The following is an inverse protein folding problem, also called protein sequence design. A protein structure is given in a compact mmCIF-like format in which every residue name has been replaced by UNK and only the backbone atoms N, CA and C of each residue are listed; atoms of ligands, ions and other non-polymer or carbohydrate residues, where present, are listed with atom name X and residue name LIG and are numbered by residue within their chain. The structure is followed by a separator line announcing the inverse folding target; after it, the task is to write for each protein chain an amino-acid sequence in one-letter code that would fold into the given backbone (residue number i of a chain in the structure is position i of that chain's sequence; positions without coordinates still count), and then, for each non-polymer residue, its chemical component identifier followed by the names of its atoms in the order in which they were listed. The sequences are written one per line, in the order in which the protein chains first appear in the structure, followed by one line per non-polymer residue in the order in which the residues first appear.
data_IF_021984617441
#
_entry.id   IF_021984617441
#
_cell.length_a   1.000
_cell.length_b   1.000
_cell.length_c   1.000
_cell.angle_alpha   90.00
_cell.angle_beta   90.00
_cell.angle_gamma   90.00
#
_symmetry.space_group_name_H-M   'P 1'
#
loop_
_entity.id
_entity.type
_entity.pdbx_description
1 polymer ?
#
# COMPACT_ATOMS: atom_id res chain seq x y z
N UNK A 1 2.03 6.72 -8.71
CA UNK A 1 0.93 6.14 -9.25
C UNK A 1 -0.21 7.11 -8.16
N UNK A 2 -1.24 7.57 -8.28
CA UNK A 2 -2.03 8.29 -7.54
C UNK A 2 -3.72 7.68 -7.75
N UNK A 3 -3.66 6.73 -6.57
CA UNK A 3 -5.04 5.86 -5.97
C UNK A 3 -5.77 7.19 -4.96
N UNK A 4 -6.98 6.09 -4.85
CA UNK A 4 -8.14 6.80 -3.81
C UNK A 4 -8.63 5.69 -2.85
N UNK A 5 -8.35 6.72 -1.27
CA UNK A 5 -8.81 5.58 -0.53
C UNK A 5 -10.54 5.32 -0.46
N UNK A 6 -10.93 3.69 0.07
CA UNK A 6 -11.93 3.84 0.08
C UNK A 6 -12.22 4.11 1.38
N UNK A 7 -13.39 3.62 1.78
CA UNK A 7 -14.01 3.77 3.54
C UNK A 7 -13.24 2.94 4.42
N UNK A 8 -12.91 2.99 5.24
CA UNK A 8 -12.18 2.22 6.28
C UNK A 8 -10.94 1.83 5.48
N UNK A 9 -10.56 2.43 4.73
CA UNK A 9 -8.98 1.94 4.04
C UNK A 9 -7.95 2.54 4.95
N UNK A 10 -6.82 1.85 5.17
CA UNK A 10 -5.53 2.43 5.64
C UNK A 10 -4.38 2.49 4.88
N UNK A 11 -3.44 2.94 4.91
CA UNK A 11 -1.94 3.43 4.42
C UNK A 11 -1.79 1.86 3.61
N UNK A 12 -1.45 1.13 4.82
CA UNK A 12 -1.17 -0.38 4.82
C UNK A 12 -1.76 -0.95 3.52
N UNK A 13 -3.26 -0.80 4.22
CA UNK A 13 -4.38 -1.19 3.35
C UNK A 13 -4.34 -1.14 1.47
N UNK A 14 -3.91 0.30 1.50
CA UNK A 14 -3.72 0.94 0.27
C UNK A 14 -2.51 0.23 -0.76
N UNK A 15 -1.34 0.34 -0.08
CA UNK A 15 -0.17 -0.87 -0.28
C UNK A 15 0.04 -1.73 -0.94
N UNK A 16 -0.60 -2.77 0.29
CA UNK A 16 -1.34 -4.35 0.02
C UNK A 16 -1.90 -4.18 -1.10
N UNK A 17 -2.95 -3.47 -1.37
CA UNK A 17 -4.25 -3.35 -2.78
C UNK A 17 -3.52 -3.33 -4.12
N UNK A 18 -2.58 -2.45 -3.94
CA UNK A 18 -1.70 -1.90 -5.27
C UNK A 18 -0.52 -2.51 -5.66
N UNK A 19 0.23 -2.37 -4.30
CA UNK A 19 1.96 -3.07 -4.48
C UNK A 19 1.64 -4.25 -3.72
N UNK A 20 1.23 -5.16 -3.45
CA UNK A 20 1.07 -6.44 -3.06
C UNK A 20 2.22 -6.16 -1.48
N UNK A 21 2.77 -5.75 -1.18
CA UNK A 21 3.97 -5.12 0.12
C UNK A 21 3.50 -4.12 0.72
N UNK A 22 4.20 -4.37 2.00
CA UNK A 22 3.84 -3.12 2.94
C UNK A 22 5.30 -2.58 3.45
N UNK A 23 6.07 -3.77 3.39
CA UNK A 23 7.65 -3.29 3.78
C UNK A 23 8.29 -2.35 3.00
N UNK A 24 8.74 -1.27 3.59
CA UNK A 24 9.15 0.34 2.90
C UNK A 24 8.53 0.92 1.95
N UNK A 25 7.54 0.25 1.40
CA UNK A 25 6.74 1.13 0.43
C UNK A 25 5.45 1.78 1.59
N UNK A 26 5.47 1.70 2.90
CA UNK A 26 4.62 2.92 3.69
C UNK A 26 5.61 3.71 3.75
N UNK A 27 6.40 3.68 4.21
CA UNK A 27 7.26 4.49 4.28
C UNK A 27 7.30 5.85 3.45
N UNK A 28 7.75 5.32 2.45
CA UNK A 28 7.80 5.91 0.86
C UNK A 28 6.08 6.57 0.56
N UNK A 29 5.46 5.83 0.69
CA UNK A 29 3.96 6.53 0.90
C UNK A 29 3.78 8.26 1.65
N UNK A 30 4.10 7.82 3.08
CA UNK A 30 4.29 9.00 3.80
C UNK A 30 5.14 9.97 3.78
N UNK A 31 6.37 9.59 2.45
CA UNK A 31 7.53 10.81 2.02
C UNK A 31 6.87 11.44 0.93
N UNK A 32 5.82 10.74 0.05
CA UNK A 32 5.24 11.17 -1.00
C UNK A 32 3.93 12.14 -0.85
N UNK A 33 3.72 11.99 0.77
CA UNK A 33 2.03 12.62 0.89
C UNK A 33 2.58 13.10 2.21
N UNK A 34 2.72 14.48 2.50
CA UNK A 34 3.08 15.17 3.43
C UNK A 34 1.90 15.33 4.00
N UNK A 35 1.59 15.77 5.37
CA UNK A 35 0.42 15.59 6.10
C UNK A 35 -0.24 14.21 5.94
N UNK A 36 -0.32 12.84 5.21
CA UNK A 36 -0.48 12.00 5.17
C UNK A 36 -1.54 11.52 6.91
N UNK A 37 -0.33 11.44 7.70
CA UNK A 37 -0.47 11.06 8.83
C UNK A 37 -1.07 11.92 9.59
N UNK A 38 -1.84 12.93 9.32
CA UNK A 38 -2.67 14.12 10.34
C UNK A 38 -3.87 13.65 9.93
N UNK A 39 -4.32 12.77 9.17
CA UNK A 39 -5.85 12.16 8.99
C UNK A 39 -6.30 10.98 9.69
N UNK A 40 -4.82 10.21 10.73
CA UNK A 40 -5.36 9.53 11.48
C UNK A 40 -5.34 8.04 10.88
N UNK A 41 -5.15 6.91 11.02
CA UNK A 41 -5.06 5.32 10.85
C UNK A 41 -6.07 5.22 9.70
N UNK A 42 -7.50 5.60 9.43
CA UNK A 42 -8.42 5.53 8.92
C UNK A 42 -8.02 6.88 7.87
N UNK A 43 -7.69 6.44 6.65
CA UNK A 43 -7.99 7.40 5.52
C UNK A 43 -9.45 7.89 5.33
N UNK A 44 -9.62 9.30 4.81
CA UNK A 44 -11.29 10.07 4.51
C UNK A 44 -11.51 8.74 3.32
N UNK A 45 -12.75 8.99 2.86
CA UNK A 45 -13.29 8.07 1.94
C UNK A 45 -12.95 8.79 0.65
N UNK A 46 -12.18 8.80 -0.40
CA UNK A 46 -11.89 10.16 -1.78
C UNK A 46 -10.41 10.27 -1.96
N UNK A 47 -9.91 10.21 -0.63
CA UNK A 47 -8.68 10.69 -0.53
C UNK A 47 -7.92 10.71 -1.59
N UNK A 48 -7.37 11.38 -2.29
CA UNK A 48 -6.27 11.10 -3.29
C UNK A 48 -4.40 10.78 -2.33
N UNK A 49 -3.93 9.71 -2.86
CA UNK A 49 -2.97 9.03 -2.04
C UNK A 49 -1.84 8.94 -3.07
N UNK A 50 -0.84 9.23 -3.25
CA UNK A 50 0.60 9.16 -4.07
C UNK A 50 1.18 8.17 -3.34
N UNK A 51 0.75 6.66 -4.42
CA UNK A 51 1.87 5.45 -3.90
C UNK A 51 3.16 5.74 -4.63
N UNK A 52 4.02 4.78 -4.34
CA UNK A 52 5.12 4.81 -5.08
C UNK A 52 5.18 3.77 -6.00
N UNK A 53 5.89 3.40 -7.05
CA UNK A 53 5.84 2.94 -8.41
C UNK A 53 6.22 1.27 -7.70
N UNK A 54 5.13 0.13 -7.91
CA UNK A 54 5.42 -1.24 -7.79
C UNK A 54 7.15 -1.37 -7.97
N UNK A 55 7.72 -1.43 -7.36
CA UNK A 55 8.77 -2.84 -7.40
C UNK A 55 8.47 -3.66 -8.15
N UNK A 56 8.64 -4.31 -9.66
CA UNK A 56 7.88 -4.96 -9.86
C UNK A 56 8.65 -6.67 -9.45
N UNK A 57 8.65 -6.63 -8.55
CA UNK A 57 9.58 -8.26 -8.35
C UNK A 57 8.30 -9.29 -8.50
N UNK A 58 8.59 -9.86 -9.31
CA UNK A 58 7.82 -11.31 -9.42
C UNK A 58 7.93 -11.81 -7.91
N UNK A 59 6.58 -12.04 -7.52
CA UNK A 59 6.85 -12.50 -5.92
C UNK A 59 6.82 -14.39 -6.55
N UNK A 60 7.75 -15.22 -7.41
CA UNK A 60 7.69 -16.27 -7.53
C UNK A 60 8.01 -16.76 -5.95
N UNK A 61 6.73 -16.88 -5.28
CA UNK A 61 6.66 -17.43 -3.98
C UNK A 61 7.46 -19.40 -4.41
N UNK A 62 7.97 -19.92 -4.10
CA UNK A 62 8.25 -21.34 -4.49
C UNK A 62 7.22 -21.66 -3.83
N UNK A 63 6.49 -22.39 -4.63
CA UNK A 63 5.35 -23.34 -4.97
C UNK A 63 6.06 -24.29 -4.01
N UNK A 64 5.51 -24.29 -2.35
CA UNK A 64 5.89 -25.59 -1.13
C UNK A 64 4.59 -26.47 -1.33
N UNK A 65 5.13 -27.33 -2.38
CA UNK A 65 4.25 -28.66 -2.24
C UNK A 65 3.74 -29.32 -0.48
N UNK A 66 2.79 -29.19 -0.13
CA UNK A 66 2.57 -29.18 1.34
C UNK A 66 2.25 -31.01 1.43
N UNK A 67 2.24 -31.90 0.69
CA UNK A 67 1.72 -33.68 0.57
C UNK A 67 2.98 -34.23 -0.40
N UNK A 68 2.95 -35.62 0.04
CA UNK A 68 3.14 -36.31 -0.85
C UNK A 68 2.02 -37.40 -1.65
#
# INVERSE_FOLDING_TARGET
MLVRAMQGDTVDALCWRYLRTTRGVVEQTFELNPGLADHGPILPHGLAVNLPEPVSEPSTVPTVNLWD
#
